data_IF_461774399144
#
_entry.id   IF_461774399144
#
_cell.length_a   1.000
_cell.length_b   1.000
_cell.length_c   1.000
_cell.angle_alpha   90.00
_cell.angle_beta   90.00
_cell.angle_gamma   90.00
#
_symmetry.space_group_name_H-M   'P 1'
#
loop_
_entity.id
_entity.type
_entity.pdbx_description
1 polymer ?
#
# COMPACT_ATOMS: atom_id res chain seq x y z
N UNK A 1 23.18 -19.40 8.19
CA UNK A 1 22.95 -18.16 7.28
C UNK A 1 23.09 -18.72 5.80
N UNK A 2 21.86 -20.06 5.91
CA UNK A 2 22.02 -21.30 4.60
C UNK A 2 20.79 -20.85 4.35
N UNK A 3 19.85 -20.46 5.02
CA UNK A 3 17.84 -20.70 4.95
C UNK A 3 17.56 -20.00 3.63
N UNK A 4 18.38 -18.62 3.39
CA UNK A 4 17.89 -17.48 2.21
C UNK A 4 18.74 -17.72 0.97
N UNK A 5 19.41 -18.83 0.88
CA UNK A 5 20.53 -18.91 0.12
C UNK A 5 21.10 -17.52 -0.58
N UNK A 6 21.27 -16.52 0.05
CA UNK A 6 22.13 -15.28 -0.07
C UNK A 6 23.57 -15.08 0.74
N UNK A 7 24.24 -14.09 -0.29
CA UNK A 7 26.01 -14.44 0.19
C UNK A 7 25.66 -13.21 1.34
N UNK A 8 26.96 -13.05 2.44
CA UNK A 8 27.00 -12.23 3.31
C UNK A 8 26.44 -10.67 2.97
N UNK A 9 27.75 -9.97 1.75
CA UNK A 9 27.46 -8.89 1.25
C UNK A 9 26.09 -8.75 0.51
N UNK A 10 25.24 -9.38 0.42
CA UNK A 10 24.02 -9.28 0.18
C UNK A 10 23.02 -9.30 1.28
N UNK A 11 23.30 -9.81 2.30
CA UNK A 11 22.87 -9.62 3.35
C UNK A 11 22.56 -8.54 4.03
N UNK A 12 23.77 -7.91 4.12
CA UNK A 12 24.63 -6.76 4.84
C UNK A 12 23.74 -5.34 4.15
N UNK A 13 23.43 -5.38 3.09
CA UNK A 13 22.61 -4.87 2.32
C UNK A 13 21.26 -4.52 2.51
N UNK A 14 21.07 -5.89 3.01
CA UNK A 14 19.23 -5.91 2.97
C UNK A 14 19.40 -5.16 4.58
N UNK A 15 20.15 -6.00 5.50
CA UNK A 15 20.05 -5.18 6.75
C UNK A 15 20.10 -3.56 6.90
N UNK A 16 20.47 -3.34 6.09
CA UNK A 16 20.88 -1.29 5.75
C UNK A 16 19.30 -0.80 5.00
N UNK A 17 19.08 -1.79 4.34
CA UNK A 17 17.73 -1.17 4.09
C UNK A 17 17.95 -0.98 2.65
N UNK A 18 19.37 -1.22 1.92
CA UNK A 18 19.76 -0.54 0.59
C UNK A 18 19.07 -0.56 -0.41
N UNK A 19 18.90 0.18 -1.23
CA UNK A 19 17.19 -0.04 -2.40
C UNK A 19 18.07 -0.42 -3.43
N UNK A 20 19.23 -0.34 -3.60
CA UNK A 20 19.79 -1.77 -4.86
C UNK A 20 19.83 -2.99 -5.12
N UNK A 21 18.83 -3.67 -3.77
CA UNK A 21 18.77 -5.12 -3.57
C UNK A 21 17.50 -5.41 -3.91
N UNK A 22 17.09 -6.41 -5.07
CA UNK A 22 16.13 -6.89 -5.46
C UNK A 22 15.24 -7.01 -4.08
N UNK A 23 13.67 -6.76 -4.49
CA UNK A 23 12.26 -6.97 -3.41
C UNK A 23 12.45 -8.54 -3.17
N UNK A 24 12.37 -9.35 -4.21
CA UNK A 24 12.48 -10.82 -3.74
C UNK A 24 13.56 -11.07 -2.55
N UNK A 25 14.54 -10.36 -2.77
CA UNK A 25 15.84 -11.12 -1.80
C UNK A 25 14.92 -10.59 -0.24
N UNK A 26 14.35 -9.28 0.14
CA UNK A 26 13.84 -9.38 0.91
C UNK A 26 12.25 -9.82 1.12
N UNK A 27 11.65 -10.01 0.37
CA UNK A 27 10.58 -11.79 0.29
C UNK A 27 11.05 -12.82 1.16
N UNK A 28 12.26 -13.23 0.08
CA UNK A 28 12.97 -14.77 0.50
C UNK A 28 13.39 -14.77 1.84
N UNK A 29 14.01 -13.27 2.53
CA UNK A 29 14.18 -13.41 4.19
C UNK A 29 13.40 -13.10 4.73
N UNK A 30 12.14 -12.34 4.52
CA UNK A 30 11.00 -12.61 5.21
C UNK A 30 10.16 -13.73 5.64
N UNK A 31 10.46 -14.14 4.44
CA UNK A 31 9.51 -15.79 4.45
C UNK A 31 10.32 -16.85 5.30
N UNK A 32 11.77 -16.89 5.13
CA UNK A 32 12.58 -17.55 6.21
C UNK A 32 12.34 -17.01 7.47
N UNK A 33 12.05 -16.15 8.07
CA UNK A 33 11.65 -15.23 9.19
C UNK A 33 10.56 -15.62 9.87
N UNK A 34 9.27 -15.94 9.61
CA UNK A 34 8.03 -16.80 8.94
C UNK A 34 7.34 -14.92 9.18
N UNK A 35 8.19 -14.10 8.57
CA UNK A 35 6.92 -12.34 8.73
C UNK A 35 6.72 -11.87 7.11
N UNK A 36 6.62 -13.03 6.01
CA UNK A 36 6.00 -12.69 5.27
C UNK A 36 4.68 -11.95 4.87
N UNK A 37 4.04 -12.66 5.43
CA UNK A 37 2.35 -11.82 6.07
C UNK A 37 2.37 -10.41 5.85
N UNK A 38 2.96 -9.94 6.74
CA UNK A 38 3.00 -8.20 6.60
C UNK A 38 3.63 -7.89 5.07
N UNK A 39 3.76 -8.76 4.07
CA UNK A 39 4.31 -8.13 3.10
C UNK A 39 3.39 -7.78 2.40
N UNK A 40 1.74 -8.46 2.27
CA UNK A 40 0.59 -8.73 2.09
C UNK A 40 0.22 -6.88 2.56
N UNK A 41 0.30 -6.71 3.78
CA UNK A 41 -0.40 -5.31 4.12
C UNK A 41 0.87 -4.37 3.72
N UNK A 42 1.60 -4.39 3.23
CA UNK A 42 2.60 -3.55 3.06
C UNK A 42 2.04 -2.40 2.11
N UNK A 43 1.28 -2.21 1.52
CA UNK A 43 0.95 -1.20 0.89
C UNK A 43 -1.06 -0.98 0.83
N UNK A 44 -1.30 -2.00 1.96
CA UNK A 44 -2.68 -1.50 2.44
C UNK A 44 -2.90 -0.24 2.68
N UNK A 45 -3.90 0.92 2.30
CA UNK A 45 -4.08 2.00 2.17
C UNK A 45 -4.87 2.22 3.38
N UNK A 46 -5.72 1.21 3.91
CA UNK A 46 -6.03 1.88 5.23
C UNK A 46 -4.83 1.81 6.08
N UNK A 47 -4.24 1.15 6.06
CA UNK A 47 -2.60 1.92 7.02
C UNK A 47 -1.44 2.56 6.33
N UNK A 48 -1.70 3.09 5.52
CA UNK A 48 -1.07 4.42 4.40
C UNK A 48 -1.83 5.36 4.97
N UNK A 49 -1.22 6.03 6.33
CA UNK A 49 -1.37 7.27 6.54
C UNK A 49 -1.18 8.56 6.00
N UNK A 50 0.28 8.31 5.29
CA UNK A 50 0.88 9.59 4.31
C UNK A 50 -0.31 9.65 3.21
N UNK A 51 -0.45 8.19 2.60
CA UNK A 51 -1.67 8.20 1.24
C UNK A 51 -2.73 8.99 1.65
N UNK A 52 -3.62 8.79 2.30
CA UNK A 52 -4.74 9.31 3.15
C UNK A 52 -4.21 10.38 3.46
N UNK A 53 -3.59 10.95 3.82
CA UNK A 53 -3.61 12.50 3.84
C UNK A 53 -3.46 13.59 2.68
N UNK A 54 -2.71 12.64 1.86
CA UNK A 54 -2.64 13.01 0.50
C UNK A 54 -3.87 13.15 -0.17
N UNK A 55 -4.75 12.33 -0.16
CA UNK A 55 -6.08 12.16 -1.15
C UNK A 55 -7.11 12.82 -0.53
N UNK A 56 -6.91 13.08 0.97
CA UNK A 56 -7.89 14.22 1.60
C UNK A 56 -7.75 15.28 0.89
N UNK A 57 -6.37 15.62 0.87
CA UNK A 57 -6.32 16.72 0.17
C UNK A 57 -7.22 17.49 -1.13
N UNK A 58 -6.86 15.89 -1.75
CA UNK A 58 -7.38 15.93 -3.64
C UNK A 58 -8.85 16.16 -3.45
N UNK A 59 -9.71 15.75 -2.29
CA UNK A 59 -11.04 15.58 -2.56
C UNK A 59 -11.64 17.03 -2.63
N UNK A 60 -12.97 16.78 -3.40
CA UNK A 60 -13.51 18.14 -4.27
C UNK A 60 -13.99 19.17 -2.57
N UNK A 61 -13.53 20.10 -2.74
CA UNK A 61 -14.53 21.62 -1.33
C UNK A 61 -15.83 21.14 -1.50
N UNK A 62 -16.19 20.45 -2.69
CA UNK A 62 -18.19 20.97 -2.38
C UNK A 62 -18.83 19.58 -3.03
N UNK A 63 -19.36 18.83 -2.60
CA UNK A 63 -20.08 17.98 -3.01
C UNK A 63 -21.02 18.47 -3.73
N UNK A 64 -21.42 18.56 -5.45
CA UNK A 64 -22.64 18.31 -5.69
C UNK A 64 -23.51 17.32 -5.32
N UNK A 65 -24.54 17.13 -4.64
CA UNK A 65 -25.79 16.27 -4.53
C UNK A 65 -26.26 16.44 -5.85
N UNK A 66 -26.44 15.48 -6.71
CA UNK A 66 -27.73 15.51 -7.34
C UNK A 66 -28.93 15.23 -7.16
N UNK A 67 -29.60 16.21 -7.40
CA UNK A 67 -30.87 16.75 -7.22
C UNK A 67 -31.92 16.10 -8.13
N UNK A 68 -32.59 14.84 -7.68
CA UNK A 68 -33.80 13.98 -8.00
C UNK A 68 -34.52 14.65 -8.62
N UNK A 69 -34.93 15.45 -9.70
CA UNK A 69 -35.96 16.15 -10.34
C UNK A 69 -36.83 15.07 -10.31
N UNK A 70 -37.88 14.93 -9.53
CA UNK A 70 -39.23 14.54 -9.22
C UNK A 70 -39.44 14.76 -11.00
N UNK A 71 -40.07 14.12 -11.75
CA UNK A 71 -41.04 14.99 -12.77
C UNK A 71 -41.68 15.51 -11.87
N UNK A 72 -42.56 16.47 -12.80
CA UNK A 72 -43.96 17.30 -12.33
C UNK A 72 -45.11 16.36 -12.59
N UNK A 73 -46.32 16.08 -11.98
CA UNK A 73 -47.00 15.55 -12.22
C UNK A 73 -47.90 16.71 -12.60
N UNK A 74 -47.95 17.13 -14.34
CA UNK A 74 -48.90 18.15 -14.94
C UNK A 74 -50.13 17.25 -15.10
N UNK A 75 -51.12 17.98 -15.12
CA UNK A 75 -52.92 17.21 -15.70
C UNK A 75 -53.51 17.12 -14.52
N UNK A 76 -54.58 17.84 -13.68
CA UNK A 76 -56.08 18.05 -14.38
C UNK A 76 -56.35 19.15 -13.44
#
# INVERSE_FOLDING_TARGET
>A
MQRARISRSTLTKVEKGDESVALGIYAAVLFVLGLVEGLGNLADPAMDSLGQSIEERNLPKRVRLRTSRTPGDGDD
#
